data_IF_026157598553
#
_entry.id   IF_026157598553
#
_cell.length_a   1.000
_cell.length_b   1.000
_cell.length_c   1.000
_cell.angle_alpha   90.00
_cell.angle_beta   90.00
_cell.angle_gamma   90.00
#
_symmetry.space_group_name_H-M   'P 1'
#
loop_
_entity.id
_entity.type
_entity.pdbx_description
1 polymer ?
#
# COMPACT_ATOMS: atom_id res chain seq x y z
N UNK A 1 -5.64 -6.26 -1.20
CA UNK A 1 -6.58 -5.98 -2.19
C UNK A 1 -8.31 -5.91 -1.50
N UNK A 2 -8.75 -5.02 -1.53
CA UNK A 2 -10.33 -5.08 -1.54
C UNK A 2 -11.39 -4.75 -2.16
N UNK A 3 -11.96 -5.79 -2.50
CA UNK A 3 -13.21 -5.38 -3.76
C UNK A 3 -14.41 -4.72 -3.21
N UNK A 4 -14.28 -3.89 -4.26
CA UNK A 4 -15.61 -2.66 -4.30
C UNK A 4 -16.36 -2.99 -5.41
N UNK A 5 -16.38 -3.37 -6.59
CA UNK A 5 -17.07 -3.88 -7.68
C UNK A 5 -17.04 -5.18 -8.57
N UNK A 6 -17.65 -5.72 -9.42
CA UNK A 6 -16.85 -6.99 -10.22
C UNK A 6 -15.44 -6.04 -11.28
N UNK A 7 -14.54 -6.51 -10.81
CA UNK A 7 -13.17 -6.19 -11.82
C UNK A 7 -12.74 -5.24 -10.87
N UNK A 8 -13.04 -4.49 -9.77
CA UNK A 8 -13.22 -3.50 -9.23
C UNK A 8 -12.50 -3.22 -7.77
N UNK A 9 -10.78 -2.82 -7.66
CA UNK A 9 -10.58 -3.51 -6.21
C UNK A 9 -10.13 -1.61 -5.55
N UNK A 10 -10.19 -1.72 -4.03
CA UNK A 10 -9.37 -1.16 -3.57
C UNK A 10 -7.86 -1.62 -3.34
N UNK A 11 -6.43 -0.47 -3.63
CA UNK A 11 -5.21 -1.27 -3.42
C UNK A 11 -4.86 -0.44 -1.87
N UNK A 12 -4.32 -1.22 -0.85
CA UNK A 12 -4.36 -1.20 -0.09
C UNK A 12 -2.38 -1.27 0.37
N UNK A 13 -1.82 -0.69 0.75
CA UNK A 13 -0.33 -0.96 0.77
C UNK A 13 0.66 -0.17 2.18
N UNK A 14 1.84 -0.79 2.36
CA UNK A 14 2.49 -0.05 3.49
C UNK A 14 1.99 -1.11 4.99
N UNK A 15 1.90 -2.22 4.92
CA UNK A 15 1.52 -2.76 6.41
C UNK A 15 3.34 -3.21 6.29
N UNK A 16 3.77 -3.59 7.92
CA UNK A 16 4.96 -3.81 8.19
C UNK A 16 5.15 -5.44 7.79
N UNK A 17 6.03 -6.34 7.71
CA UNK A 17 6.17 -7.45 7.47
C UNK A 17 6.33 -8.30 8.97
N UNK A 18 5.66 -7.59 10.29
CA UNK A 18 5.74 -8.40 11.34
C UNK A 18 3.96 -8.24 11.62
N UNK A 19 3.05 -7.79 11.01
CA UNK A 19 1.88 -6.94 10.63
C UNK A 19 1.51 -6.11 12.06
N UNK A 20 2.39 -5.56 12.39
CA UNK A 20 1.73 -4.50 13.76
C UNK A 20 1.78 -3.20 13.40
N UNK A 21 1.67 -2.92 11.80
CA UNK A 21 1.30 -1.66 10.91
C UNK A 21 0.39 -1.98 10.19
N UNK A 22 -0.54 -1.23 10.11
CA UNK A 22 -1.94 -1.61 9.09
C UNK A 22 -1.53 -1.10 8.11
N UNK A 23 -2.03 -1.69 6.63
CA UNK A 23 -2.10 -1.21 5.66
C UNK A 23 -2.66 0.35 5.33
N UNK A 24 -2.70 0.81 4.17
CA UNK A 24 -3.37 2.18 3.75
C UNK A 24 -3.92 2.23 2.58
N UNK A 25 -5.14 2.85 2.46
CA UNK A 25 -5.64 3.18 1.10
C UNK A 25 -4.82 3.77 0.16
N UNK A 26 -4.45 3.02 -1.18
CA UNK A 26 -3.37 3.67 -1.63
C UNK A 26 -3.70 4.30 -2.96
N UNK A 27 -4.81 3.50 -3.70
CA UNK A 27 -5.73 3.80 -4.91
C UNK A 27 -7.07 3.09 -4.54
N UNK A 28 -7.96 3.83 -4.78
CA UNK A 28 -9.56 3.41 -4.41
C UNK A 28 -10.23 3.15 -5.90
N UNK A 29 -10.94 2.04 -6.39
CA UNK A 29 -11.74 1.10 -7.39
C UNK A 29 -11.05 1.46 -8.56
N UNK A 30 -10.00 0.36 -8.42
CA UNK A 30 -8.94 0.25 -9.78
C UNK A 30 -9.20 -0.63 -10.12
N UNK A 31 -8.90 -1.10 -11.80
CA UNK A 31 -9.57 -2.26 -12.34
C UNK A 31 -7.73 -3.12 -12.20
N UNK A 32 -7.50 -4.49 -12.80
CA UNK A 32 -6.68 -5.51 -12.18
C UNK A 32 -5.38 -4.90 -13.54
N UNK A 33 -5.48 -4.17 -14.34
CA UNK A 33 -4.63 -3.72 -15.28
C UNK A 33 -3.73 -2.64 -14.30
N UNK A 34 -4.54 -2.03 -14.16
CA UNK A 34 -4.03 -0.85 -13.24
C UNK A 34 -3.23 -0.81 -12.18
N UNK A 35 -3.69 -1.82 -11.22
CA UNK A 35 -3.25 -2.66 -10.71
C UNK A 35 -1.80 -2.81 -10.44
N UNK A 36 -1.92 -3.99 -11.61
CA UNK A 36 -0.36 -4.21 -12.09
C UNK A 36 0.48 -3.58 -12.85
N UNK A 37 0.10 -2.66 -13.05
CA UNK A 37 0.96 -1.32 -13.85
C UNK A 37 1.85 -0.80 -12.72
N UNK A 38 0.93 -0.31 -11.29
CA UNK A 38 1.37 0.11 -10.36
C UNK A 38 1.93 -0.94 -8.89
N UNK A 39 1.85 -2.07 -9.09
CA UNK A 39 2.84 -2.85 -8.60
C UNK A 39 3.84 -3.14 -9.36
N UNK A 40 4.05 -3.11 -10.60
CA UNK A 40 5.19 -3.07 -11.20
C UNK A 40 6.32 -2.54 -11.15
N UNK A 41 5.58 -0.97 -11.12
CA UNK A 41 6.73 0.48 -11.22
C UNK A 41 6.82 0.31 -9.74
N UNK A 42 6.38 -0.62 -8.62
CA UNK A 42 6.60 -0.26 -7.19
C UNK A 42 7.51 -1.11 -6.66
N UNK A 43 7.27 -2.69 -7.38
CA UNK A 43 8.22 -3.65 -6.95
C UNK A 43 9.61 -3.21 -7.91
N UNK A 44 9.64 -2.65 -9.20
CA UNK A 44 10.63 -2.59 -9.77
C UNK A 44 11.55 -1.07 -9.04
N UNK A 45 11.16 -0.20 -8.34
CA UNK A 45 12.07 0.64 -7.41
C UNK A 45 12.79 -0.01 -5.92
N UNK A 46 11.46 -0.88 -5.30
CA UNK A 46 11.66 -1.24 -4.43
C UNK A 46 13.09 -2.31 -4.55
N UNK A 47 13.15 -2.91 -5.90
CA UNK A 47 14.05 -3.87 -6.48
C UNK A 47 15.83 -3.18 -6.38
N UNK A 48 15.34 -1.72 -6.97
CA UNK A 48 16.47 -1.06 -7.21
C UNK A 48 17.35 -0.01 -5.68
N UNK A 49 16.05 0.38 -5.28
CA UNK A 49 16.07 1.05 -3.73
C UNK A 49 15.97 0.65 -2.34
N UNK A 50 16.17 -0.70 -2.73
CA UNK A 50 15.82 -0.84 -1.10
C UNK A 50 17.13 -1.05 -0.49
N UNK A 51 16.60 -0.63 0.98
CA UNK A 51 18.20 -0.69 2.02
C UNK A 51 18.45 -2.59 2.02
N UNK A 52 19.54 -2.45 2.45
CA UNK A 52 19.89 -4.16 3.18
C UNK A 52 18.87 -4.46 3.99
N UNK A 53 18.21 -5.61 4.42
CA UNK A 53 17.28 -5.87 4.99
C UNK A 53 15.84 -5.19 5.33
N UNK A 54 15.57 -4.32 4.38
CA UNK A 54 14.56 -3.47 4.40
C UNK A 54 13.51 -4.58 3.77
N UNK A 55 12.29 -4.08 4.23
CA UNK A 55 11.12 -5.23 3.59
C UNK A 55 10.21 -4.14 3.05
N UNK A 56 9.42 -4.45 2.02
CA UNK A 56 8.63 -3.60 1.00
C UNK A 56 7.56 -2.57 1.82
N UNK A 57 6.89 -3.11 2.67
CA UNK A 57 6.28 -2.33 3.82
C UNK A 57 6.54 -0.60 4.07
N UNK A 58 8.08 -0.87 4.65
CA UNK A 58 8.99 -0.06 5.54
C UNK A 58 9.71 0.74 4.28
N UNK A 59 9.86 -0.02 3.10
CA UNK A 59 10.43 0.98 2.08
C UNK A 59 9.44 1.81 1.25
N UNK A 60 8.07 1.69 1.20
CA UNK A 60 7.45 2.25 0.37
C UNK A 60 6.78 3.57 1.44
N UNK A 61 7.20 3.61 2.85
CA UNK A 61 7.06 4.42 3.80
C UNK A 61 8.20 5.10 4.29
N UNK A 62 9.65 4.82 3.93
CA UNK A 62 11.13 5.52 3.43
C UNK A 62 10.81 6.42 2.65
N UNK A 63 9.94 5.84 0.90
CA UNK A 63 10.16 7.01 0.06
C UNK A 63 8.75 7.43 -0.06
N UNK A 64 8.16 7.29 0.70
CA UNK A 64 6.93 8.69 0.73
C UNK A 64 5.70 7.83 -0.21
N UNK A 65 5.63 6.81 -0.30
CA UNK A 65 4.38 6.39 -1.27
C UNK A 65 2.91 6.68 -0.47
N UNK A 66 3.94 5.83 0.70
CA UNK A 66 2.46 6.05 1.47
C UNK A 66 2.79 6.34 2.83
N UNK A 67 1.65 6.76 3.70
CA UNK A 67 2.09 7.75 5.09
C UNK A 67 1.70 7.15 5.95
N UNK A 68 2.98 7.16 7.05
CA UNK A 68 1.74 6.52 8.66
C UNK A 68 0.72 7.80 9.18
N UNK A 69 -0.40 7.75 9.44
CA UNK A 69 -0.91 8.23 10.52
C UNK A 69 -0.28 9.08 11.61
N UNK A 70 -0.32 10.48 11.71
CA UNK A 70 -0.10 10.77 13.33
C UNK A 70 -1.02 10.90 13.50
N UNK A 71 -2.54 11.12 13.56
CA UNK A 71 -3.92 10.68 14.20
C UNK A 71 -4.65 9.28 13.65
N UNK A 72 -5.44 8.38 14.69
CA UNK A 72 -6.53 7.57 14.00
C UNK A 72 -7.56 7.83 14.46
N UNK A 73 -8.21 8.46 12.81
CA UNK A 73 -9.49 9.14 13.12
C UNK A 73 -10.88 7.94 13.48
N UNK A 74 -10.96 8.00 14.52
CA UNK A 74 -12.32 7.14 15.06
C UNK A 74 -13.38 7.43 14.37
N UNK A 75 -13.36 7.41 13.56
CA UNK A 75 -15.03 8.03 12.90
C UNK A 75 -15.57 6.78 12.41
N UNK A 76 -16.42 6.17 13.68
CA UNK A 76 -17.35 4.86 13.61
C UNK A 76 -18.70 5.75 12.75
N UNK A 77 -19.16 5.46 11.56
CA UNK A 77 -19.77 5.85 10.67
C UNK A 77 -20.91 4.59 10.82
N UNK A 78 -21.97 4.71 12.15
CA UNK A 78 -22.99 3.73 12.38
C UNK A 78 -24.19 4.17 11.48
#
# INVERSE_FOLDING_TARGET
LVGKAPGRYNLHLGADFQGRRLNRLHRENIDQATILSVLDELLGRYASERETHEHFGDFLLRVGVVRVPTVIAAEVQA
#
